data_IF_187816712159
#
_entry.id   IF_187816712159
#
_cell.length_a   1.000
_cell.length_b   1.000
_cell.length_c   1.000
_cell.angle_alpha   90.00
_cell.angle_beta   90.00
_cell.angle_gamma   90.00
#
_symmetry.space_group_name_H-M   'P 1'
#
loop_
_entity.id
_entity.type
_entity.pdbx_description
1 polymer ?
#
# COMPACT_ATOMS: atom_id res chain seq x y z
N UNK A 1 -30.63 -4.56 9.39
CA UNK A 1 -29.67 -4.99 10.56
C UNK A 1 -29.39 -6.00 10.20
N UNK A 2 -28.16 -6.11 10.79
CA UNK A 2 -27.41 -7.73 11.11
C UNK A 2 -28.18 -8.29 12.18
N UNK A 3 -28.80 -9.76 11.49
CA UNK A 3 -29.49 -10.20 13.11
C UNK A 3 -28.66 -11.02 13.49
N UNK A 4 -27.47 -11.61 13.09
CA UNK A 4 -26.61 -12.75 13.94
C UNK A 4 -25.70 -11.61 14.55
N UNK A 5 -25.50 -11.29 15.70
CA UNK A 5 -24.73 -10.66 16.64
C UNK A 5 -23.21 -10.64 16.49
N UNK A 6 -22.65 -12.60 16.15
CA UNK A 6 -21.20 -12.65 15.97
C UNK A 6 -20.87 -11.58 14.46
N UNK A 7 -21.74 -12.03 13.56
CA UNK A 7 -21.39 -11.13 11.95
C UNK A 7 -21.51 -9.33 12.47
N UNK A 8 -22.16 -9.18 13.18
CA UNK A 8 -23.09 -7.33 13.46
C UNK A 8 -21.23 -6.78 14.21
N UNK A 9 -20.82 -8.00 15.27
CA UNK A 9 -19.32 -7.90 15.70
C UNK A 9 -18.26 -7.68 14.94
N UNK A 10 -18.33 -8.82 14.37
CA UNK A 10 -17.22 -8.14 13.05
C UNK A 10 -17.13 -7.49 12.34
N UNK A 11 -18.66 -7.43 11.52
CA UNK A 11 -18.63 -6.16 10.59
C UNK A 11 -18.53 -5.33 11.08
N UNK A 12 -18.27 -4.41 12.82
CA UNK A 12 -18.26 -3.18 13.37
C UNK A 12 -16.48 -3.30 13.57
N UNK A 13 -15.87 -4.40 13.64
CA UNK A 13 -14.93 -4.59 13.56
C UNK A 13 -13.61 -3.95 12.02
N UNK A 14 -14.92 -4.56 11.55
CA UNK A 14 -13.83 -4.61 9.59
C UNK A 14 -14.04 -3.44 9.45
N UNK A 15 -15.41 -2.35 10.06
CA UNK A 15 -15.41 -1.21 9.35
C UNK A 15 -14.14 -0.07 10.33
N UNK A 16 -14.25 0.12 11.46
CA UNK A 16 -13.34 0.34 12.31
C UNK A 16 -12.13 0.59 11.53
N UNK A 17 -11.44 -0.80 11.29
CA UNK A 17 -10.22 -1.12 10.63
C UNK A 17 -9.83 -0.50 9.69
N UNK A 18 -11.21 -0.32 8.61
CA UNK A 18 -11.11 0.49 7.62
C UNK A 18 -11.33 1.86 7.50
N UNK A 19 -12.11 2.70 8.12
CA UNK A 19 -12.09 3.54 8.47
C UNK A 19 -10.19 4.16 9.25
N UNK A 20 -10.00 3.25 9.96
CA UNK A 20 -8.44 3.60 10.29
C UNK A 20 -7.47 3.76 9.35
N UNK A 21 -7.56 2.64 8.20
CA UNK A 21 -6.40 2.65 7.47
C UNK A 21 -7.23 3.21 6.43
N UNK A 22 -8.41 4.00 6.12
CA UNK A 22 -8.52 5.17 5.01
C UNK A 22 -7.73 6.40 5.84
N UNK A 23 -7.86 6.94 7.57
CA UNK A 23 -7.29 8.00 7.94
C UNK A 23 -5.85 8.03 7.59
N UNK A 24 -5.32 6.89 7.92
CA UNK A 24 -3.65 6.26 7.66
C UNK A 24 -3.45 6.55 6.02
N UNK A 25 -3.98 6.32 5.27
CA UNK A 25 -3.50 6.67 3.98
C UNK A 25 -4.12 7.99 3.41
N UNK A 26 -5.02 8.97 3.96
CA UNK A 26 -5.44 9.79 3.68
C UNK A 26 -4.41 11.00 4.49
N UNK A 27 -3.28 10.32 5.34
CA UNK A 27 -2.18 11.18 6.44
C UNK A 27 -1.28 11.08 5.04
N UNK A 28 -0.80 9.58 4.89
CA UNK A 28 0.30 9.40 3.80
C UNK A 28 0.41 10.30 2.67
N UNK A 29 -1.42 10.34 2.19
CA UNK A 29 -1.43 11.41 0.80
C UNK A 29 -1.07 12.54 1.00
N UNK A 30 -1.75 13.14 1.87
CA UNK A 30 -1.43 14.66 2.74
C UNK A 30 0.65 15.36 2.20
N UNK A 31 1.27 13.77 3.20
CA UNK A 31 2.78 13.61 3.51
C UNK A 31 2.98 13.58 2.71
N UNK A 32 2.59 12.97 1.22
CA UNK A 32 3.34 12.59 -0.01
C UNK A 32 3.02 14.06 -0.93
N UNK A 33 2.01 14.72 -0.99
CA UNK A 33 1.43 16.04 -1.40
C UNK A 33 2.74 16.95 -0.70
N UNK A 34 2.83 17.47 0.21
CA UNK A 34 3.99 18.21 1.01
C UNK A 34 5.19 17.98 0.67
N UNK A 35 5.65 16.62 0.33
CA UNK A 35 6.89 16.42 -0.28
C UNK A 35 7.47 16.29 -1.52
N UNK A 36 5.92 17.06 -2.15
CA UNK A 36 6.31 16.99 -3.65
C UNK A 36 6.48 15.41 -4.77
N UNK A 37 6.25 14.53 -4.14
CA UNK A 37 5.82 13.15 -4.18
C UNK A 37 5.18 12.81 -4.49
N UNK A 38 4.09 13.60 -6.07
CA UNK A 38 2.79 12.84 -6.93
C UNK A 38 3.32 11.76 -7.86
N UNK A 39 3.66 10.82 -7.78
CA UNK A 39 3.39 9.27 -8.78
C UNK A 39 2.33 9.66 -9.60
N UNK A 40 1.11 10.21 -9.70
CA UNK A 40 0.02 10.14 -10.91
C UNK A 40 -0.71 11.29 -11.08
N UNK A 41 -0.60 12.21 -10.55
CA UNK A 41 -1.63 13.08 -10.37
C UNK A 41 -2.27 13.97 -9.97
N UNK A 42 -3.28 14.53 -9.70
CA UNK A 42 -4.28 14.49 -9.15
C UNK A 42 -5.88 13.82 -8.93
N UNK A 43 -5.79 13.67 -10.50
CA UNK A 43 -6.63 12.71 -10.95
C UNK A 43 -6.63 11.58 -10.11
N UNK A 44 -5.68 10.38 -10.40
CA UNK A 44 -5.48 9.05 -10.13
C UNK A 44 -5.35 9.11 -8.78
N UNK A 45 -4.93 9.90 -8.26
CA UNK A 45 -5.03 10.44 -6.22
C UNK A 45 -6.59 10.03 -5.65
N UNK A 46 -7.06 10.75 -6.61
CA UNK A 46 -8.69 10.90 -5.92
C UNK A 46 -9.14 9.60 -6.51
N UNK A 47 -9.22 9.45 -7.65
CA UNK A 47 -9.25 7.70 -8.13
C UNK A 47 -9.26 6.44 -7.02
N UNK A 48 -8.08 6.95 -6.39
CA UNK A 48 -7.09 5.54 -5.76
C UNK A 48 -8.02 5.62 -4.06
N UNK A 49 -8.54 7.01 -3.73
CA UNK A 49 -9.08 7.11 -2.56
C UNK A 49 -10.94 6.94 -2.38
N UNK A 50 -11.02 7.32 -3.82
CA UNK A 50 -12.40 6.59 -3.71
C UNK A 50 -12.73 5.13 -4.38
N UNK A 51 -11.68 4.33 -4.59
CA UNK A 51 -11.39 2.82 -5.03
C UNK A 51 -11.16 2.40 -3.17
N UNK A 52 -10.59 3.13 -2.35
CA UNK A 52 -10.28 2.73 -1.16
C UNK A 52 -11.07 3.01 -0.37
N UNK A 53 -11.66 3.78 -0.72
CA UNK A 53 -13.27 3.79 0.00
C UNK A 53 -14.62 2.59 -0.51
N UNK A 54 -14.27 2.26 -1.84
CA UNK A 54 -15.33 1.42 -1.81
C UNK A 54 -14.96 0.11 -1.63
N UNK A 55 -13.99 -0.11 -0.97
CA UNK A 55 -13.40 -1.37 -0.68
C UNK A 55 -14.34 -1.96 0.30
N UNK A 56 -14.13 -1.06 1.79
CA UNK A 56 -15.04 -1.03 3.01
C UNK A 56 -16.67 -1.62 2.64
N UNK A 57 -17.11 -0.56 1.37
CA UNK A 57 -18.76 -0.70 1.14
C UNK A 57 -18.81 -1.67 0.32
N UNK A 58 -17.92 -2.52 -0.26
CA UNK A 58 -17.98 -4.18 -0.56
C UNK A 58 -17.94 -4.86 0.72
N UNK A 59 -17.48 -5.02 1.37
CA UNK A 59 -16.98 -5.44 2.32
C UNK A 59 -18.33 -5.90 3.37
N UNK A 60 -18.82 -4.59 3.79
CA UNK A 60 -20.21 -4.38 4.14
C UNK A 60 -21.91 -4.57 3.41
N UNK A 61 -21.96 -3.97 2.56
CA UNK A 61 -22.93 -5.10 1.81
C UNK A 61 -22.80 -6.46 1.20
N UNK A 62 -21.70 -6.90 0.95
CA UNK A 62 -21.54 -8.45 0.94
C UNK A 62 -21.90 -8.96 2.45
N UNK A 63 -21.85 -8.45 3.84
CA UNK A 63 -22.24 -9.17 4.65
C UNK A 63 -23.62 -8.83 4.66
N UNK A 64 -23.80 -7.45 4.77
CA UNK A 64 -25.19 -7.51 5.05
C UNK A 64 -26.80 -8.02 4.34
N UNK A 65 -26.11 -8.21 2.77
CA UNK A 65 -26.95 -8.61 1.49
C UNK A 65 -27.04 -10.31 1.51
N UNK A 66 -25.82 -10.92 2.33
CA UNK A 66 -25.36 -12.27 2.31
C UNK A 66 -24.65 -12.74 0.62
N UNK A 67 -24.26 -11.46 -0.17
CA UNK A 67 -23.62 -11.58 -1.43
C UNK A 67 -22.41 -11.78 -1.23
N UNK A 68 -22.09 -13.05 -2.01
CA UNK A 68 -20.90 -13.86 -1.59
C UNK A 68 -19.56 -12.94 -3.27
N UNK A 69 -20.11 -11.78 -3.89
CA UNK A 69 -19.89 -11.84 -5.19
C UNK A 69 -19.06 -10.04 -4.27
N UNK A 70 -19.84 -9.44 -3.59
CA UNK A 70 -19.44 -8.07 -2.71
C UNK A 70 -18.25 -9.04 -2.11
N UNK A 71 -18.52 -9.97 -1.05
CA UNK A 71 -17.32 -10.40 -0.13
C UNK A 71 -16.11 -10.64 -0.88
N UNK A 72 -16.16 -11.64 -2.00
CA UNK A 72 -15.10 -11.49 -2.29
C UNK A 72 -14.68 -10.67 -3.30
N UNK A 73 -15.01 -10.08 -3.83
CA UNK A 73 -14.28 -8.45 -4.32
C UNK A 73 -13.50 -7.50 -3.20
N UNK A 74 -14.03 -7.81 -1.80
CA UNK A 74 -13.34 -6.78 -0.50
C UNK A 74 -12.44 -7.94 -0.55
N UNK A 75 -11.92 -9.24 -0.43
CA UNK A 75 -10.97 -10.08 -0.52
C UNK A 75 -9.83 -9.75 -1.32
N UNK A 76 -10.23 -10.11 -2.65
CA UNK A 76 -9.69 -9.38 -3.86
C UNK A 76 -8.79 -8.67 -3.93
N UNK A 77 -9.56 -7.42 -3.43
CA UNK A 77 -8.41 -6.16 -3.16
C UNK A 77 -8.00 -5.78 -2.00
N UNK A 78 -8.06 -6.25 -0.92
CA UNK A 78 -7.45 -6.54 0.46
C UNK A 78 -6.23 -7.09 -0.11
N UNK A 79 -6.36 -8.39 -0.58
CA UNK A 79 -5.05 -9.35 -1.32
C UNK A 79 -4.50 -8.35 -1.86
N UNK A 80 -4.96 -7.92 -3.51
CA UNK A 80 -4.05 -7.35 -4.36
C UNK A 80 -3.48 -5.81 -3.97
N UNK A 81 -3.91 -5.37 -2.85
CA UNK A 81 -3.16 -4.11 -2.40
C UNK A 81 -2.09 -4.30 -1.84
N UNK A 82 -2.25 -5.21 -0.67
CA UNK A 82 -1.17 -6.28 0.16
C UNK A 82 0.10 -6.34 -0.99
N UNK A 83 -0.16 -7.21 -1.70
CA UNK A 83 0.97 -7.72 -2.55
C UNK A 83 1.94 -6.61 -3.60
N UNK A 84 0.60 -5.64 -3.97
CA UNK A 84 1.39 -4.36 -4.58
C UNK A 84 1.64 -3.69 -3.15
N UNK A 85 1.55 -3.48 -2.09
CA UNK A 85 2.72 -2.45 -1.56
C UNK A 85 3.75 -3.36 -0.90
N UNK A 86 4.17 -4.93 -0.39
CA UNK A 86 5.37 -5.74 -1.09
C UNK A 86 6.06 -5.31 -1.35
N UNK A 87 5.24 -5.55 -3.39
CA UNK A 87 6.25 -5.45 -4.02
C UNK A 87 6.94 -4.26 -4.71
N UNK A 88 6.22 -3.23 -3.77
CA UNK A 88 6.82 -1.66 -3.84
C UNK A 88 8.14 -1.88 -2.80
N UNK A 89 7.77 -2.02 -1.58
CA UNK A 89 8.88 -2.32 -1.13
C UNK A 89 9.72 -2.71 -0.80
N UNK A 90 10.09 -3.93 -1.27
CA UNK A 90 11.13 -4.59 -2.36
C UNK A 90 11.92 -4.00 -3.28
N UNK A 91 11.16 -3.48 -4.37
CA UNK A 91 11.42 -2.45 -5.27
C UNK A 91 12.56 -1.40 -4.54
N UNK A 92 11.39 -0.60 -4.20
CA UNK A 92 12.31 0.28 -3.04
C UNK A 92 13.90 -0.07 -2.55
N UNK A 93 13.83 -0.89 -1.80
CA UNK A 93 14.74 -1.46 -0.76
C UNK A 93 15.97 -2.17 -1.72
N UNK A 94 15.48 -2.57 -2.85
CA UNK A 94 16.80 -3.48 -4.12
C UNK A 94 16.96 -1.78 -4.50
N UNK A 95 16.43 -0.77 -5.10
CA UNK A 95 16.90 0.78 -5.80
C UNK A 95 17.65 1.26 -4.64
N UNK A 96 17.60 1.41 -3.12
CA UNK A 96 18.31 1.72 -2.36
C UNK A 96 20.00 0.61 -1.98
N UNK A 97 19.83 -0.49 -2.04
CA UNK A 97 20.39 -1.26 -2.03
C UNK A 97 21.74 -0.91 -3.07
N UNK A 98 20.86 -0.92 -4.45
CA UNK A 98 21.75 -0.84 -5.68
C UNK A 98 22.75 1.07 -5.39
N UNK A 99 21.97 1.86 -5.13
CA UNK A 99 22.51 2.97 -4.84
C UNK A 99 23.64 3.48 -3.84
N UNK A 100 22.88 2.61 -2.80
CA UNK A 100 24.20 2.44 -1.19
C UNK A 100 25.69 1.46 -2.09
N UNK A 101 25.39 0.27 -2.90
CA UNK A 101 26.78 -0.28 -3.35
C UNK A 101 27.56 0.82 -4.90
N UNK A 102 26.80 1.32 -5.14
CA UNK A 102 27.60 2.38 -5.98
C UNK A 102 28.05 3.79 -5.48
N UNK A 103 27.51 4.03 -4.57
CA UNK A 103 28.03 5.10 -4.02
C UNK A 103 29.32 4.68 -3.01
N UNK A 104 29.16 3.57 -2.47
CA UNK A 104 30.38 2.93 -1.77
C UNK A 104 31.49 2.70 -2.41
N UNK A 105 31.08 2.13 -3.86
CA UNK A 105 32.14 1.61 -4.56
C UNK A 105 32.73 2.88 -5.25
N UNK A 106 31.79 3.59 -5.68
CA UNK A 106 32.62 4.85 -6.61
C UNK A 106 32.82 6.56 -6.24
N UNK A 107 33.20 6.05 -5.29
CA UNK A 107 33.95 7.80 -4.71
C UNK A 107 35.08 7.93 -5.54
N UNK A 108 34.55 9.57 -6.02
CA UNK A 108 35.85 10.05 -7.15
C UNK A 108 36.97 10.29 -6.38
N UNK A 109 37.20 10.26 -4.79
CA UNK A 109 38.22 10.43 -4.39
C UNK A 109 39.10 9.26 -4.06
N UNK A 110 38.70 8.15 -3.94
CA UNK A 110 39.41 7.01 -4.01
C UNK A 110 38.98 5.75 -5.50
N UNK A 111 40.47 6.08 -6.52
CA UNK A 111 39.61 5.05 -7.29
C UNK A 111 40.14 4.11 -7.30
N UNK A 112 38.96 2.84 -6.85
CA UNK A 112 38.98 1.44 -6.91
C UNK A 112 38.48 1.16 -8.29
N UNK A 113 39.13 -0.34 -8.61
CA UNK A 113 39.15 -0.78 -10.17
C UNK A 113 37.81 -1.37 -10.17
N UNK A 114 37.10 -1.30 -8.73
CA UNK A 114 35.61 -2.26 -8.95
C UNK A 114 34.43 -1.17 -8.86
N UNK A 115 34.45 0.19 -9.61
CA UNK A 115 33.94 1.18 -9.95
C UNK A 115 33.56 1.05 -12.07
N UNK A 116 32.50 0.32 -12.04
CA UNK A 116 31.90 0.20 -13.40
C UNK A 116 31.94 1.98 -13.95
N UNK A 117 33.20 2.79 -14.24
CA UNK A 117 33.59 4.10 -14.25
C UNK A 117 32.26 4.87 -15.28
N UNK A 118 32.62 3.71 -16.62
CA UNK A 118 31.54 4.02 -18.19
C UNK A 118 29.99 4.11 -17.13
N UNK A 119 29.38 3.30 -16.78
CA UNK A 119 28.48 3.31 -16.13
C UNK A 119 27.94 4.15 -15.37
N UNK A 120 28.85 4.59 -14.09
CA UNK A 120 28.82 5.67 -13.46
C UNK A 120 28.39 6.98 -14.08
N UNK A 121 29.57 7.27 -15.06
CA UNK A 121 29.32 8.58 -15.87
C UNK A 121 28.22 8.82 -16.43
N UNK A 122 27.89 7.35 -17.12
CA UNK A 122 26.35 7.57 -18.33
C UNK A 122 25.06 7.64 -17.13
N UNK A 123 25.03 7.55 -16.00
CA UNK A 123 24.27 7.66 -14.91
C UNK A 123 24.13 8.97 -14.21
N UNK A 124 25.36 9.57 -14.54
CA UNK A 124 25.32 11.02 -14.13
C UNK A 124 25.12 12.04 -15.19
N UNK A 125 25.23 11.65 -16.25
CA UNK A 125 25.40 12.28 -17.64
C UNK A 125 23.63 12.45 -17.76
N UNK A 126 22.86 11.53 -17.81
CA UNK A 126 21.55 11.08 -17.74
C UNK A 126 20.63 11.89 -16.87
N UNK A 127 21.16 12.50 -15.49
CA UNK A 127 20.73 12.72 -13.92
C UNK A 127 20.76 14.62 -14.64
N UNK A 128 22.34 14.79 -14.84
CA UNK A 128 22.69 16.06 -14.95
C UNK A 128 23.79 16.15 -15.98
N UNK A 129 23.66 16.47 -17.25
CA UNK A 129 25.29 16.73 -18.05
C UNK A 129 25.91 17.32 -18.12
N UNK A 130 25.26 18.49 -17.48
CA UNK A 130 26.68 19.58 -17.20
C UNK A 130 27.64 19.48 -15.76
N UNK A 131 27.11 18.89 -15.28
CA UNK A 131 27.39 18.52 -13.59
C UNK A 131 28.94 17.79 -13.67
N UNK A 132 29.82 17.99 -12.62
CA UNK A 132 30.80 17.57 -12.73
C UNK A 132 31.09 16.22 -11.79
N UNK A 133 31.60 15.19 -12.22
CA UNK A 133 31.48 13.61 -11.15
C UNK A 133 31.31 13.87 -10.27
N UNK A 134 32.20 15.18 -9.29
CA UNK A 134 31.82 15.01 -7.95
C UNK A 134 30.62 15.33 -7.35
N UNK A 135 30.33 16.71 -7.67
CA UNK A 135 28.69 16.74 -8.01
C UNK A 135 27.71 16.37 -7.78
N UNK A 136 27.61 15.55 -9.28
CA UNK A 136 27.15 14.01 -9.48
C UNK A 136 26.97 13.72 -8.17
N UNK A 137 28.04 12.67 -7.83
CA UNK A 137 28.37 12.12 -6.25
C UNK A 137 27.69 12.59 -5.50
N UNK A 138 27.79 14.04 -4.89
CA UNK A 138 27.30 14.68 -4.09
C UNK A 138 26.24 14.62 -4.10
N UNK A 139 25.13 14.92 -4.98
CA UNK A 139 23.89 15.33 -5.01
C UNK A 139 23.55 13.53 -4.89
N UNK A 140 24.00 12.39 -5.42
CA UNK A 140 22.79 11.41 -5.57
C UNK A 140 23.40 10.96 -4.23
N UNK A 141 24.24 11.09 -3.22
CA UNK A 141 24.56 11.34 -2.10
C UNK A 141 23.54 11.77 -0.68
N UNK A 142 23.14 13.04 -1.34
CA UNK A 142 22.33 14.11 -0.19
C UNK A 142 20.89 12.79 -0.94
N UNK A 143 20.66 12.59 -2.12
CA UNK A 143 19.42 11.83 -2.40
C UNK A 143 19.20 10.73 -1.72
N UNK A 144 20.13 9.81 -1.17
CA UNK A 144 20.31 8.92 -0.83
C UNK A 144 19.92 9.16 0.55
N UNK A 145 20.59 9.77 1.25
CA UNK A 145 19.98 10.04 2.56
C UNK A 145 18.77 10.97 2.94
N UNK A 146 18.19 11.75 1.90
CA UNK A 146 16.55 11.88 2.60
C UNK A 146 15.74 10.96 1.92
N UNK A 147 15.78 10.30 0.40
CA UNK A 147 15.17 8.88 0.25
C UNK A 147 15.37 7.69 1.32
N UNK A 148 16.25 7.77 1.99
CA UNK A 148 16.28 6.63 3.11
C UNK A 148 15.52 6.94 4.11
N UNK A 149 15.48 8.28 5.14
CA UNK A 149 14.44 8.94 5.54
C UNK A 149 13.20 8.40 5.65
N UNK A 150 13.13 8.96 4.23
CA UNK A 150 11.83 8.65 3.77
C UNK A 150 10.88 7.39 3.79
N UNK A 151 12.07 6.25 3.35
CA UNK A 151 11.70 4.67 2.73
C UNK A 151 11.46 4.64 4.65
N UNK A 152 12.42 4.84 6.00
CA UNK A 152 11.93 4.71 7.01
C UNK A 152 10.77 5.07 7.32
N UNK A 153 10.37 6.17 7.22
CA UNK A 153 9.22 6.98 7.74
C UNK A 153 8.18 6.18 6.73
N UNK A 154 7.77 5.37 5.10
CA UNK A 154 6.69 4.92 4.68
C UNK A 154 6.69 3.62 5.11
N UNK A 155 7.93 2.75 5.57
CA UNK A 155 7.75 1.62 6.67
C UNK A 155 7.32 1.60 7.38
N UNK A 156 7.39 2.29 8.32
CA UNK A 156 6.97 2.45 9.83
C UNK A 156 4.93 2.35 9.77
N UNK A 157 4.57 3.34 8.52
CA UNK A 157 3.02 3.33 8.21
C UNK A 157 2.73 2.41 7.23
N UNK A 158 3.70 1.59 6.70
CA UNK A 158 2.57 1.02 5.34
C UNK A 158 2.67 -0.24 5.90
N UNK A 159 3.73 -0.91 6.66
CA UNK A 159 3.53 -2.00 7.55
C UNK A 159 2.12 -2.58 8.19
N UNK A 160 2.27 -1.84 9.02
CA UNK A 160 0.86 -1.96 10.05
C UNK A 160 -0.17 -2.09 8.91
N UNK A 161 -0.50 -1.12 7.91
CA UNK A 161 -1.34 -1.30 7.01
C UNK A 161 -1.59 -3.04 6.09
N UNK A 162 -0.19 -3.24 6.00
CA UNK A 162 -0.41 -4.28 5.11
C UNK A 162 -1.01 -5.21 6.52
N UNK A 163 -0.55 -5.50 7.29
CA UNK A 163 -1.28 -6.48 8.15
C UNK A 163 -2.11 -6.01 8.69
N UNK A 164 -3.27 -4.66 8.46
CA UNK A 164 -4.44 -4.62 9.11
C UNK A 164 -4.95 -5.52 7.51
N UNK A 165 -5.11 -5.78 6.35
CA UNK A 165 -5.09 -6.07 4.96
C UNK A 165 -5.26 -7.53 4.77
N UNK A 166 -4.22 -7.65 5.23
CA UNK A 166 -4.06 -9.43 5.37
C UNK A 166 -5.00 -9.97 6.43
N UNK A 167 -5.09 -9.21 7.55
CA UNK A 167 -6.41 -9.60 8.27
C UNK A 167 -7.78 -9.48 8.15
N UNK A 168 -8.04 -8.27 7.37
CA UNK A 168 -9.35 -8.03 6.54
C UNK A 168 -9.12 -9.26 5.60
N UNK A 169 -8.61 -9.79 4.76
CA UNK A 169 -8.43 -10.56 3.90
C UNK A 169 -8.87 -11.68 4.38
N UNK A 170 -8.09 -12.52 5.67
CA UNK A 170 -8.34 -13.95 6.41
C UNK A 170 -9.61 -13.84 7.03
N UNK A 171 -10.15 -12.61 7.36
CA UNK A 171 -11.37 -12.32 7.96
C UNK A 171 -13.04 -12.28 6.49
N UNK A 172 -12.41 -11.82 5.95
CA UNK A 172 -12.92 -11.73 4.62
C UNK A 172 -13.34 -13.13 3.70
N UNK A 173 -12.05 -14.03 4.03
CA UNK A 173 -12.03 -15.55 3.45
C UNK A 173 -13.25 -16.57 4.73
N UNK A 174 -12.81 -16.13 5.53
CA UNK A 174 -13.65 -16.48 6.97
C UNK A 174 -15.45 -16.45 6.34
N UNK A 175 -15.55 -15.49 6.33
CA UNK A 175 -17.20 -14.82 5.75
C UNK A 175 -17.81 -15.77 4.50
N UNK A 176 -16.37 -15.47 3.31
CA UNK A 176 -17.02 -15.96 2.02
C UNK A 176 -17.05 -17.46 2.61
N UNK A 177 -16.77 -18.01 2.78
CA UNK A 177 -16.82 -19.64 2.95
C UNK A 177 -17.88 -20.01 4.00
N UNK A 178 -18.50 -19.03 4.88
CA UNK A 178 -19.84 -19.20 5.78
C UNK A 178 -21.10 -18.67 5.12
N UNK A 179 -20.82 -18.14 3.89
CA UNK A 179 -21.51 -18.18 2.55
C UNK A 179 -22.08 -18.89 2.01
N UNK A 180 -20.77 -19.52 1.60
CA UNK A 180 -20.74 -20.35 0.49
C UNK A 180 -21.36 -21.70 1.14
N UNK A 181 -20.70 -22.16 2.18
CA UNK A 181 -21.21 -23.37 3.08
C UNK A 181 -23.42 -23.10 3.06
N UNK A 182 -23.79 -22.50 2.80
CA UNK A 182 -25.28 -21.95 2.65
C UNK A 182 -26.10 -21.63 3.87
N UNK A 183 -25.09 -21.39 4.99
CA UNK A 183 -25.83 -20.52 5.92
C UNK A 183 -26.15 -18.99 5.39
N UNK A 184 -27.05 -19.19 4.73
CA UNK A 184 -27.79 -17.80 4.82
C UNK A 184 -28.36 -17.31 6.22
N UNK A 185 -27.84 -16.22 6.36
CA UNK A 185 -28.10 -15.31 7.44
C UNK A 185 -29.87 -14.71 7.46
N UNK A 186 -30.55 -16.11 6.65
CA UNK A 186 -32.01 -15.57 6.08
C UNK A 186 -32.69 -15.68 7.12
N UNK A 187 -33.53 -14.45 7.69
CA UNK A 187 -34.31 -13.92 8.70
C UNK A 187 -35.57 -14.76 7.97
N UNK A 188 -36.41 -15.49 8.56
CA UNK A 188 -37.85 -15.93 7.86
C UNK A 188 -38.54 -14.74 8.01
N UNK A 189 -38.88 -13.83 6.43
CA UNK A 189 -40.01 -13.05 6.88
C UNK A 189 -40.31 -12.47 7.96
N UNK A 190 -40.54 -11.62 8.76
CA UNK A 190 -41.33 -11.94 9.80
C UNK A 190 -42.87 -11.96 9.63
N UNK A 191 -43.53 -13.16 10.33
CA UNK A 191 -45.02 -13.68 9.84
C UNK A 191 -45.83 -12.59 10.78
N UNK A 192 -46.21 -11.82 9.86
CA UNK A 192 -47.40 -10.65 10.34
C UNK A 192 -48.94 -11.34 10.62
N UNK A 193 -48.40 -11.76 12.03
CA UNK A 193 -49.82 -12.53 12.75
C UNK A 193 -50.96 -10.96 12.07
N UNK A 194 -51.42 -11.42 11.53
CA UNK A 194 -52.90 -10.50 11.47
C UNK A 194 -53.98 -11.69 12.36
#
# INVERSE_FOLDING_TARGET
RIQNPGVATLTRRVLILAVIAALIAIGGFIHAMCLGFSAGGPFLNVLTLLLALAVPVCGYFGAKKSDRNLVCCFCGCNALNSCSIICVLILLGMTQATFSFLLKNCDPRHATDQCPNDQFRKLCDQIDPDASLSQCYHNLQHHLNDTSAGLTAFMIFQIPVVILRCLSFCWGWSLYAELQAGNLIHVPPARHFV
#
